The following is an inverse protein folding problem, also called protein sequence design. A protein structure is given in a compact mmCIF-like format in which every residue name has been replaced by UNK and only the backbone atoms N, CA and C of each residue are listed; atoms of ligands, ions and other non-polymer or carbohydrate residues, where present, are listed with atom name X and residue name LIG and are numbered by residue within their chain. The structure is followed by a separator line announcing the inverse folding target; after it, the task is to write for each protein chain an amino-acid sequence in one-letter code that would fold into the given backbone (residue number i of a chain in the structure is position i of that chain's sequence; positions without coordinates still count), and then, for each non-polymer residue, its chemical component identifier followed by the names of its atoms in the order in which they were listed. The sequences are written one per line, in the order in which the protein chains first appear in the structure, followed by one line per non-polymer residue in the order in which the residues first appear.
data_IF_690956232223
#
_entry.id   IF_690956232223
#
_cell.length_a   1.000
_cell.length_b   1.000
_cell.length_c   1.000
_cell.angle_alpha   90.00
_cell.angle_beta   90.00
_cell.angle_gamma   90.00
#
_symmetry.space_group_name_H-M   'P 1'
#
loop_
_entity.id
_entity.type
_entity.pdbx_description
1 polymer ?
#
# COMPACT_ATOMS: atom_id res chain seq x y z
N UNK A 1 -4.00 17.14 9.60
CA UNK A 1 -3.56 15.63 10.17
C UNK A 1 -3.68 14.68 8.81
N UNK A 2 -3.20 15.04 7.62
CA UNK A 2 -3.32 14.87 6.38
C UNK A 2 -2.45 13.47 6.02
N UNK A 3 -3.49 12.25 6.71
CA UNK A 3 -3.09 10.86 6.48
C UNK A 3 -4.26 9.97 6.38
N UNK A 4 -4.76 8.92 5.75
CA UNK A 4 -5.98 8.56 5.02
C UNK A 4 -6.81 7.88 6.34
N UNK A 5 -6.56 7.77 7.23
CA UNK A 5 -7.02 7.54 8.81
C UNK A 5 -7.52 8.31 9.25
N UNK A 6 -7.42 9.75 9.46
CA UNK A 6 -7.86 11.10 10.01
C UNK A 6 -8.46 11.54 9.18
N UNK A 7 -9.01 11.36 8.00
CA UNK A 7 -9.72 11.33 7.21
C UNK A 7 -11.38 11.90 8.03
N UNK A 8 -11.75 12.99 7.09
CA UNK A 8 -12.87 14.16 7.79
C UNK A 8 -13.98 13.00 7.59
N UNK A 9 -14.85 12.64 8.38
CA UNK A 9 -16.36 12.05 8.40
C UNK A 9 -17.39 12.19 7.29
N UNK A 10 -16.96 13.12 6.41
CA UNK A 10 -17.50 13.97 5.12
C UNK A 10 -16.69 13.28 4.28
N UNK A 11 -15.37 13.12 4.08
CA UNK A 11 -14.52 12.54 2.97
C UNK A 11 -14.83 11.02 3.28
N UNK A 12 -15.00 10.27 4.08
CA UNK A 12 -15.22 9.09 4.20
C UNK A 12 -16.45 8.23 3.73
N UNK A 13 -17.27 9.37 4.02
CA UNK A 13 -18.83 9.33 3.74
C UNK A 13 -18.83 8.85 2.15
N UNK A 14 -17.95 10.04 1.47
CA UNK A 14 -18.13 10.39 -0.04
C UNK A 14 -16.52 9.69 -0.28
N UNK A 15 -17.02 8.56 -1.02
CA UNK A 15 -15.76 7.52 -1.35
C UNK A 15 -14.96 8.09 -2.68
N UNK A 16 -16.05 8.87 -3.86
CA UNK A 16 -15.70 9.55 -4.76
C UNK A 16 -14.47 10.31 -4.45
N UNK A 17 -14.97 11.42 -3.52
CA UNK A 17 -14.10 12.70 -3.22
C UNK A 17 -12.67 12.22 -2.62
N UNK A 18 -12.87 10.85 -1.26
CA UNK A 18 -11.72 10.22 -1.18
C UNK A 18 -10.63 9.60 -1.79
N UNK A 19 -10.86 9.18 -3.07
CA UNK A 19 -10.36 8.37 -3.66
C UNK A 19 -9.57 9.12 -4.92
N UNK A 20 -10.48 10.42 -4.91
CA UNK A 20 -9.70 11.82 -6.28
C UNK A 20 -9.01 12.58 -5.47
N UNK A 21 -8.92 13.08 -3.89
CA UNK A 21 -8.13 13.27 -3.39
C UNK A 21 -7.16 12.68 -3.87
N UNK A 22 -6.57 11.49 -3.26
CA UNK A 22 -5.61 10.15 -2.82
C UNK A 22 -5.28 10.32 -4.51
N UNK A 23 -6.04 10.56 -5.65
CA UNK A 23 -5.37 10.33 -7.64
C UNK A 23 -4.31 11.86 -7.22
N UNK A 24 -4.95 13.03 -6.80
CA UNK A 24 -4.40 13.90 -7.68
C UNK A 24 -3.04 14.14 -6.11
N UNK A 25 -3.25 13.33 -4.89
CA UNK A 25 -2.09 13.84 -3.80
C UNK A 25 -0.90 12.72 -4.36
N UNK A 26 -1.11 11.77 -5.11
CA UNK A 26 0.09 10.63 -5.25
C UNK A 26 0.54 10.74 -6.64
N UNK A 27 -0.19 11.08 -7.61
CA UNK A 27 0.31 12.45 -9.00
C UNK A 27 0.98 13.78 -8.81
N UNK A 28 0.85 14.11 -7.85
CA UNK A 28 1.11 16.05 -7.63
C UNK A 28 2.87 15.08 -6.76
N UNK A 29 2.68 14.24 -5.45
CA UNK A 29 4.26 13.57 -5.10
C UNK A 29 5.24 13.15 -6.46
N UNK A 30 4.41 12.10 -6.86
CA UNK A 30 5.23 11.59 -8.09
C UNK A 30 5.77 12.42 -9.02
N UNK A 31 4.95 13.55 -9.29
CA UNK A 31 5.70 15.00 -10.23
C UNK A 31 7.10 15.17 -9.48
N UNK A 32 6.67 15.92 -8.27
CA UNK A 32 7.02 16.59 -8.16
C UNK A 32 8.69 15.67 -7.36
N UNK A 33 8.81 14.69 -6.89
CA UNK A 33 9.77 13.92 -6.92
C UNK A 33 10.80 13.69 -7.75
N UNK A 34 9.74 12.93 -9.11
CA UNK A 34 10.72 12.47 -9.88
C UNK A 34 10.46 12.70 -11.52
N UNK A 35 9.66 13.94 -11.65
CA UNK A 35 9.04 14.32 -12.87
C UNK A 35 8.68 13.36 -13.52
N UNK A 36 7.44 12.58 -13.23
CA UNK A 36 6.55 11.47 -13.84
C UNK A 36 5.04 11.12 -12.86
N UNK A 37 4.17 11.02 -13.25
CA UNK A 37 3.18 10.32 -13.00
C UNK A 37 3.31 8.75 -12.94
N UNK A 38 3.61 8.38 -13.84
CA UNK A 38 3.49 6.75 -13.77
C UNK A 38 3.97 5.44 -12.63
N UNK A 39 4.89 6.17 -11.66
CA UNK A 39 5.45 5.45 -10.88
C UNK A 39 6.81 6.29 -10.45
N UNK A 40 7.47 5.96 -9.23
CA UNK A 40 8.35 6.58 -8.57
C UNK A 40 9.68 6.25 -9.28
N UNK A 41 10.01 7.35 -9.74
CA UNK A 41 11.13 7.33 -10.89
C UNK A 41 10.77 6.44 -12.40
N UNK A 42 9.79 6.29 -12.70
CA UNK A 42 9.59 5.35 -13.73
C UNK A 42 9.24 6.16 -15.23
N UNK A 43 9.71 6.36 -15.82
CA UNK A 43 9.59 6.73 -16.95
C UNK A 43 9.01 6.36 -18.10
N UNK A 44 8.71 4.92 -18.34
CA UNK A 44 7.76 4.15 -19.11
C UNK A 44 7.34 2.86 -18.61
N UNK A 45 6.56 2.46 -19.38
CA UNK A 45 6.24 1.01 -18.84
C UNK A 45 4.90 1.31 -17.72
N UNK A 46 4.36 1.93 -18.12
CA UNK A 46 3.57 2.53 -16.78
C UNK A 46 2.00 2.14 -16.56
N UNK A 47 0.74 1.44 -16.14
CA UNK A 47 0.20 0.75 -15.86
C UNK A 47 -1.02 1.23 -17.16
N UNK A 48 -2.11 0.21 -17.36
CA UNK A 48 -3.15 0.80 -18.64
C UNK A 48 -3.97 1.66 -18.19
N UNK A 49 -4.53 2.67 -18.79
CA UNK A 49 -4.83 3.89 -18.63
C UNK A 49 -6.05 3.71 -17.54
N UNK A 50 -7.07 2.53 -17.65
CA UNK A 50 -8.04 1.51 -16.74
C UNK A 50 -7.70 1.72 -15.40
N UNK A 51 -6.66 1.40 -14.91
CA UNK A 51 -6.09 1.01 -14.05
C UNK A 51 -5.14 2.46 -13.36
N UNK A 52 -4.73 3.05 -14.02
CA UNK A 52 -4.01 4.68 -13.51
C UNK A 52 -4.82 5.44 -12.38
N UNK A 53 -5.13 4.49 -11.65
CA UNK A 53 -5.83 5.08 -10.41
C UNK A 53 -5.39 4.78 -9.09
N UNK A 54 -5.11 4.94 -8.12
CA UNK A 54 -4.60 4.59 -6.65
C UNK A 54 -5.49 3.39 -6.28
N UNK A 55 -6.98 3.84 -6.12
CA UNK A 55 -7.95 2.85 -6.03
C UNK A 55 -8.15 1.52 -6.65
N UNK A 56 -6.89 1.18 -7.38
CA UNK A 56 -7.10 0.32 -8.68
C UNK A 56 -5.38 -0.74 -8.82
N UNK A 57 -4.61 0.18 -7.97
CA UNK A 57 -3.27 -0.48 -8.34
C UNK A 57 -3.08 -0.96 -6.67
N UNK A 58 -1.53 -2.04 -7.19
CA UNK A 58 -0.66 -2.24 -5.96
C UNK A 58 0.23 -1.80 -6.23
N UNK A 59 1.08 -1.07 -4.97
CA UNK A 59 2.16 0.14 -5.32
C UNK A 59 3.49 -1.23 -5.13
N UNK A 60 4.11 -1.14 -6.35
CA UNK A 60 5.58 -2.02 -5.92
C UNK A 60 6.47 -1.48 -5.24
N UNK A 61 7.04 -1.62 -4.14
CA UNK A 61 7.78 -1.47 -2.94
C UNK A 61 9.55 -1.33 -3.87
N UNK A 62 9.74 -1.74 -4.57
CA UNK A 62 10.81 -1.77 -5.12
C UNK A 62 11.23 -0.36 -6.40
N UNK A 63 12.17 0.16 -6.45
CA UNK A 63 12.41 0.87 -7.53
C UNK A 63 14.10 0.60 -7.90
N UNK A 64 14.48 -0.39 -7.70
CA UNK A 64 15.88 -0.71 -7.79
C UNK A 64 15.89 -0.78 -9.10
N UNK A 65 14.91 -0.92 -10.12
CA UNK A 65 15.19 -1.51 -11.75
C UNK A 65 14.85 -0.27 -12.38
N UNK A 66 14.32 0.69 -11.58
CA UNK A 66 13.69 1.71 -12.34
C UNK A 66 15.24 2.76 -12.75
N UNK A 67 16.32 2.87 -12.64
CA UNK A 67 17.55 3.63 -13.43
C UNK A 67 17.86 2.64 -14.79
N UNK A 68 17.64 0.90 -14.57
CA UNK A 68 18.09 0.51 -15.67
C UNK A 68 16.85 0.76 -17.01
N UNK A 69 15.61 0.85 -16.33
CA UNK A 69 14.40 0.75 -17.44
C UNK A 69 14.32 2.37 -17.79
N UNK A 70 14.51 3.01 -17.39
CA UNK A 70 14.37 4.40 -17.34
C UNK A 70 15.05 5.22 -18.15
N UNK A 71 16.48 5.06 -17.98
CA UNK A 71 17.54 5.81 -18.59
C UNK A 71 17.79 6.20 -19.89
N UNK A 72 17.09 5.25 -21.22
CA UNK A 72 16.73 5.52 -22.11
C UNK A 72 15.65 6.68 -22.76
N UNK A 73 14.80 6.79 -21.43
CA UNK A 73 13.97 7.73 -21.67
C UNK A 73 13.33 9.08 -20.71
N UNK A 74 14.39 9.16 -20.48
CA UNK A 74 14.88 10.26 -19.49
C UNK A 74 15.17 11.69 -20.50
N UNK A 75 14.47 12.79 -20.31
CA UNK A 75 15.08 14.54 -21.16
C UNK A 75 16.18 14.41 -21.13
N UNK A 76 17.07 14.38 -22.42
CA UNK A 76 18.73 14.31 -22.47
C UNK A 76 18.32 15.83 -23.69
N UNK A 77 17.69 16.04 -24.22
CA UNK A 77 17.39 17.55 -25.33
C UNK A 77 17.16 18.19 -25.38
N UNK A 78 17.53 19.00 -25.48
CA UNK A 78 17.18 20.79 -25.40
C UNK A 78 16.24 20.96 -25.87
N UNK A 79 15.14 21.37 -24.57
CA UNK A 79 13.75 21.60 -25.17
C UNK A 79 12.73 21.71 -23.69
N UNK A 80 11.35 21.96 -23.80
CA UNK A 80 10.35 22.08 -23.02
C UNK A 80 10.56 21.40 -22.05
N UNK A 81 10.18 20.08 -22.50
CA UNK A 81 10.68 18.89 -21.22
C UNK A 81 11.67 18.53 -20.42
N UNK A 82 13.17 18.99 -21.13
CA UNK A 82 14.20 19.26 -20.54
C UNK A 82 14.12 20.40 -19.16
N UNK A 83 13.22 21.30 -19.67
CA UNK A 83 13.55 22.39 -18.43
C UNK A 83 12.80 22.15 -18.12
N UNK A 84 11.99 21.78 -17.99
CA UNK A 84 10.40 21.52 -16.69
C UNK A 84 11.16 20.52 -15.86
N UNK A 85 12.23 19.48 -16.50
CA UNK A 85 12.48 18.49 -15.49
C UNK A 85 13.49 18.89 -14.71
N UNK A 86 14.60 20.14 -15.09
CA UNK A 86 15.81 20.57 -14.75
C UNK A 86 15.36 21.51 -13.63
N UNK A 87 13.96 22.55 -13.93
CA UNK A 87 13.39 23.40 -12.90
C UNK A 87 12.68 22.58 -11.80
N UNK A 88 11.94 21.21 -12.06
CA UNK A 88 11.59 20.75 -10.83
C UNK A 88 12.32 19.73 -9.98
N UNK A 89 13.89 19.66 -10.81
CA UNK A 89 14.98 18.78 -10.25
C UNK A 89 15.72 20.06 -9.43
N UNK A 90 15.86 21.42 -9.41
CA UNK A 90 16.22 22.51 -8.46
C UNK A 90 15.81 22.17 -7.39
N UNK A 91 14.16 22.08 -7.11
CA UNK A 91 13.40 21.76 -5.43
C UNK A 91 13.47 20.43 -5.00
N UNK A 92 13.60 19.26 -5.74
CA UNK A 92 13.64 17.82 -5.37
C UNK A 92 14.53 17.21 -6.59
N UNK A 93 15.96 16.70 -5.68
CA UNK A 93 16.98 15.57 -6.90
C UNK A 93 16.63 14.57 -6.21
N UNK A 94 15.85 13.44 -7.17
CA UNK A 94 15.94 12.28 -6.96
C UNK A 94 17.55 11.32 -7.59
N UNK A 95 18.65 11.21 -6.93
CA UNK A 95 19.95 10.49 -7.50
C UNK A 95 19.52 9.80 -8.34
N UNK A 96 20.33 9.80 -9.68
CA UNK A 96 20.25 8.76 -10.58
C UNK A 96 21.39 7.82 -10.88
N UNK A 97 21.15 6.60 -10.31
CA UNK A 97 22.22 5.55 -10.42
C UNK A 97 22.63 5.64 -11.62
N UNK A 98 24.40 6.21 -11.24
CA UNK A 98 24.70 5.18 -12.80
C UNK A 98 24.69 3.99 -12.98
N UNK A 99 24.10 3.37 -14.39
CA UNK A 99 23.83 1.90 -14.89
C UNK A 99 25.04 1.56 -15.58
N UNK A 100 26.08 1.84 -15.89
CA UNK A 100 27.22 1.35 -16.40
C UNK A 100 27.05 1.12 -17.68
N UNK A 101 26.19 1.76 -18.29
CA UNK A 101 25.49 1.16 -19.62
C UNK A 101 24.35 0.08 -19.52
N UNK A 102 24.06 -0.97 -18.44
CA UNK A 102 23.36 -1.70 -18.48
C UNK A 102 22.05 -1.10 -18.24
N UNK A 103 21.08 -1.80 -19.52
CA UNK A 103 19.38 -1.55 -19.95
C UNK A 103 19.34 -2.61 -19.29
N UNK A 104 17.80 -2.31 -18.98
CA UNK A 104 16.40 -2.97 -19.25
C UNK A 104 15.74 -2.89 -19.88
N UNK A 105 15.16 -3.72 -21.30
CA UNK A 105 14.33 -3.00 -22.30
C UNK A 105 12.60 -3.32 -21.83
N UNK A 106 11.75 -2.69 -22.19
CA UNK A 106 10.60 -3.14 -21.76
C UNK A 106 9.93 -3.35 -23.25
N UNK A 107 8.82 -4.38 -22.83
CA UNK A 107 8.48 -5.12 -23.98
C UNK A 107 6.72 -4.94 -23.94
N UNK A 108 5.66 -4.84 -25.00
CA UNK A 108 4.56 -5.22 -24.51
C UNK A 108 4.20 -6.92 -24.23
N UNK A 109 3.06 -7.27 -23.73
CA UNK A 109 2.96 -8.42 -23.47
C UNK A 109 3.32 -9.10 -25.18
N UNK A 110 4.13 -10.29 -25.35
CA UNK A 110 3.71 -11.32 -26.30
C UNK A 110 2.28 -11.89 -26.45
N UNK A 111 2.41 -11.96 -27.73
CA UNK A 111 0.99 -12.35 -28.99
C UNK A 111 1.50 -13.80 -28.86
N UNK A 112 2.59 -14.21 -28.96
CA UNK A 112 3.12 -15.75 -29.36
C UNK A 112 4.57 -15.73 -29.43
N UNK A 113 5.03 -16.87 -29.64
CA UNK A 113 6.31 -17.62 -29.83
C UNK A 113 6.35 -18.27 -31.67
N UNK A 114 7.43 -17.80 -32.04
CA UNK A 114 7.18 -18.39 -33.16
C UNK A 114 7.81 -19.94 -33.11
N UNK A 115 7.55 -20.88 -34.56
CA UNK A 115 8.68 -22.03 -34.45
C UNK A 115 10.28 -22.16 -34.05
N UNK A 116 10.72 -20.86 -33.75
CA UNK A 116 12.00 -20.69 -34.35
C UNK A 116 12.32 -20.11 -32.61
N UNK A 117 11.57 -20.15 -31.59
CA UNK A 117 11.40 -19.33 -30.30
C UNK A 117 11.56 -17.59 -30.63
N UNK A 118 11.30 -16.91 -31.36
CA UNK A 118 11.35 -15.38 -31.56
C UNK A 118 10.24 -15.13 -31.18
N UNK A 119 9.89 -14.08 -30.14
CA UNK A 119 8.68 -13.35 -29.96
C UNK A 119 8.43 -12.38 -30.55
N UNK A 120 6.36 -12.36 -30.74
CA UNK A 120 6.02 -11.33 -31.70
C UNK A 120 5.33 -10.41 -30.48
N UNK A 121 5.51 -9.64 -30.31
CA UNK A 121 5.25 -8.77 -29.04
C UNK A 121 3.80 -7.95 -29.53
N UNK A 122 2.51 -7.84 -28.91
CA UNK A 122 1.32 -7.17 -29.61
C UNK A 122 1.53 -5.70 -29.46
N UNK A 123 0.69 -5.00 -30.50
CA UNK A 123 1.42 -3.47 -30.64
C UNK A 123 0.26 -3.20 -29.43
N UNK A 124 0.74 -2.05 -28.29
CA UNK A 124 -0.02 -1.28 -27.58
C UNK A 124 -0.27 0.10 -27.70
N UNK A 125 0.62 0.36 -28.93
CA UNK A 125 0.73 1.76 -29.29
C UNK A 125 1.84 2.62 -28.41
N UNK A 126 2.15 2.10 -27.83
CA UNK A 126 3.43 2.81 -26.83
C UNK A 126 4.85 3.03 -27.01
N UNK A 127 5.88 3.83 -26.86
CA UNK A 127 7.02 3.51 -26.78
C UNK A 127 7.95 1.75 -27.09
N UNK A 128 7.75 1.42 -25.89
CA UNK A 128 7.83 0.12 -25.56
C UNK A 128 8.15 -1.13 -27.04
N UNK A 129 6.85 -0.66 -27.53
CA UNK A 129 6.56 -1.37 -28.59
C UNK A 129 7.37 -0.83 -29.69
N UNK A 130 7.49 0.07 -29.91
CA UNK A 130 7.86 1.23 -30.92
C UNK A 130 9.57 0.96 -31.15
N UNK A 131 10.40 0.48 -29.62
CA UNK A 131 11.39 0.08 -29.55
C UNK A 131 11.80 -1.07 -29.86
N UNK A 132 10.85 -2.10 -29.88
CA UNK A 132 11.02 -3.66 -30.24
C UNK A 132 10.57 -3.80 -31.80
N UNK A 133 9.67 -3.18 -32.46
CA UNK A 133 9.79 -2.79 -33.49
C UNK A 133 10.47 -3.31 -34.40
N UNK A 134 10.72 -4.38 -35.21
CA UNK A 134 11.61 -4.57 -36.23
C UNK A 134 12.99 -5.72 -35.67
N UNK A 135 12.82 -5.90 -34.52
CA UNK A 135 13.95 -6.96 -33.43
C UNK A 135 13.38 -8.17 -33.66
N UNK A 136 14.34 -8.66 -33.92
CA UNK A 136 14.29 -10.54 -33.86
C UNK A 136 14.76 -10.64 -32.67
N UNK A 137 13.83 -11.16 -31.18
CA UNK A 137 14.83 -11.66 -30.05
C UNK A 137 13.91 -13.42 -29.69
N UNK A 138 14.69 -13.44 -29.62
CA UNK A 138 14.70 -15.23 -29.15
C UNK A 138 15.43 -15.33 -27.66
N UNK A 139 14.45 -15.06 -26.94
CA UNK A 139 14.97 -15.79 -25.28
C UNK A 139 15.55 -16.99 -25.13
N UNK A 140 16.26 -16.91 -23.78
CA UNK A 140 16.92 -18.23 -23.90
C UNK A 140 15.94 -18.65 -22.52
N UNK A 141 15.19 -18.18 -22.05
CA UNK A 141 14.22 -18.40 -20.74
C UNK A 141 13.51 -17.11 -20.73
N UNK A 142 11.93 -17.91 -20.38
CA UNK A 142 10.65 -17.08 -20.00
C UNK A 142 10.24 -17.36 -18.39
N UNK A 143 10.37 -16.34 -18.19
CA UNK A 143 9.97 -16.53 -16.31
C UNK A 143 8.52 -15.86 -16.57
N UNK A 144 7.39 -16.64 -16.29
CA UNK A 144 5.89 -16.24 -15.80
C UNK A 144 5.48 -15.76 -14.28
N UNK A 145 5.74 -14.31 -14.37
CA UNK A 145 5.15 -13.29 -13.30
C UNK A 145 3.80 -13.22 -12.93
N UNK A 146 3.09 -14.39 -13.82
CA UNK A 146 1.76 -14.15 -13.84
C UNK A 146 0.69 -13.57 -12.37
N UNK A 147 1.43 -14.36 -11.51
CA UNK A 147 1.06 -14.67 -10.01
C UNK A 147 0.35 -15.84 -9.31
N UNK A 148 -0.60 -16.12 -8.61
CA UNK A 148 -1.14 -17.12 -7.79
C UNK A 148 -2.64 -16.68 -7.32
N UNK A 149 -2.97 -17.67 -7.73
CA UNK A 149 -4.34 -18.43 -7.04
C UNK A 149 -4.59 -18.95 -5.61
N UNK A 150 -5.50 -18.48 -4.93
CA UNK A 150 -5.71 -19.07 -3.09
C UNK A 150 -6.91 -20.66 -3.77
N UNK A 151 -6.38 -21.40 -2.95
CA UNK A 151 -7.41 -22.63 -3.09
C UNK A 151 -7.36 -23.66 -1.67
N UNK A 152 -8.64 -23.59 -1.16
CA UNK A 152 -8.86 -24.38 0.33
C UNK A 152 -9.45 -25.35 0.20
N UNK A 153 -8.77 -26.85 -0.89
CA UNK A 153 -9.58 -27.80 -0.92
C UNK A 153 -9.79 -28.58 0.72
N UNK A 154 -8.98 -28.27 1.57
CA UNK A 154 -9.51 -28.95 3.03
C UNK A 154 -10.82 -28.61 3.67
N UNK A 155 -11.59 -27.17 3.21
CA UNK A 155 -13.05 -26.70 3.36
C UNK A 155 -13.93 -27.12 2.90
N UNK A 156 -13.51 -27.40 1.42
CA UNK A 156 -14.80 -27.95 0.80
C UNK A 156 -15.11 -29.06 0.64
N UNK A 157 -14.21 -30.13 1.78
CA UNK A 157 -14.38 -31.64 1.70
C UNK A 157 -15.67 -32.20 2.76
N UNK A 158 -16.96 -31.95 1.80
CA UNK A 158 -17.71 -32.45 2.00
C UNK A 158 -17.74 -34.18 2.02
N UNK A 159 -17.77 -34.73 3.18
CA UNK A 159 -17.22 -36.84 3.32
C UNK A 159 -18.92 -37.00 3.06
N UNK A 160 -20.43 -36.57 3.31
CA UNK A 160 -21.32 -36.46 2.71
C UNK A 160 -21.67 -35.93 2.25
N UNK A 161 -22.79 -36.09 1.32
CA UNK A 161 -23.45 -35.22 -0.04
C UNK A 161 -24.03 -34.11 0.78
N UNK A 162 -24.62 -34.16 2.52
CA UNK A 162 -25.86 -32.80 2.98
C UNK A 162 -25.25 -32.32 3.97
N UNK A 163 -23.40 -32.52 3.70
CA UNK A 163 -22.35 -31.31 4.30
C UNK A 163 -22.24 -30.04 4.03
N UNK A 164 -22.75 -29.05 4.39
CA UNK A 164 -22.60 -27.69 4.16
C UNK A 164 -21.48 -26.90 4.13
N UNK A 165 -20.59 -27.18 3.11
CA UNK A 165 -19.14 -26.83 3.49
C UNK A 165 -19.26 -25.24 3.89
N UNK A 166 -17.64 -25.76 4.34
CA UNK A 166 -17.13 -24.38 5.54
C UNK A 166 -16.94 -22.77 4.60
N UNK A 167 -17.21 -21.86 4.83
CA UNK A 167 -16.96 -20.68 4.14
C UNK A 167 -15.61 -20.46 3.84
N UNK A 168 -15.31 -19.76 3.08
CA UNK A 168 -14.00 -19.53 2.05
C UNK A 168 -13.70 -18.02 2.68
N UNK A 169 -12.44 -17.82 2.37
CA UNK A 169 -11.89 -16.40 2.68
C UNK A 169 -13.30 -15.34 1.46
N UNK A 170 -13.85 -15.63 0.31
CA UNK A 170 -14.29 -14.79 -0.62
C UNK A 170 -15.56 -14.81 0.46
N UNK A 171 -16.16 -15.43 1.24
CA UNK A 171 -17.39 -15.18 1.89
C UNK A 171 -17.53 -14.36 3.06
N UNK A 172 -16.40 -14.16 3.36
CA UNK A 172 -16.07 -12.97 4.63
C UNK A 172 -16.56 -11.81 3.96
N UNK A 173 -17.87 -11.38 4.74
CA UNK A 173 -18.37 -10.17 4.84
C UNK A 173 -18.36 -9.44 6.21
N UNK A 174 -17.12 -9.93 6.91
CA UNK A 174 -17.04 -8.75 7.90
C UNK A 174 -15.57 -8.67 8.07
N UNK A 175 -15.10 -7.72 7.56
CA UNK A 175 -13.89 -6.80 7.38
C UNK A 175 -12.84 -7.81 6.98
N UNK A 176 -13.52 -8.97 6.27
CA UNK A 176 -12.71 -9.73 4.89
C UNK A 176 -11.87 -11.11 6.25
N UNK A 177 -12.77 -11.06 7.33
CA UNK A 177 -12.18 -11.63 8.06
C UNK A 177 -12.96 -12.69 8.61
N UNK A 178 -14.03 -13.10 8.78
CA UNK A 178 -15.02 -14.08 8.48
C UNK A 178 -16.34 -13.67 8.51
N UNK A 179 -17.03 -15.21 8.28
CA UNK A 179 -18.40 -14.90 7.90
C UNK A 179 -19.69 -14.36 8.98
N UNK A 180 -20.26 -13.54 8.69
CA UNK A 180 -21.28 -12.75 9.87
C UNK A 180 -22.21 -14.04 10.72
N UNK A 181 -22.43 -14.92 9.80
CA UNK A 181 -23.59 -15.62 10.11
C UNK A 181 -23.10 -17.43 10.86
N UNK A 182 -21.76 -17.40 10.67
CA UNK A 182 -20.60 -18.40 10.98
C UNK A 182 -18.97 -17.19 11.49
N UNK A 183 -19.50 -16.97 12.78
CA UNK A 183 -18.14 -16.40 13.06
C UNK A 183 -17.11 -17.46 13.57
N UNK A 184 -17.25 -19.02 13.71
CA UNK A 184 -16.60 -19.88 13.97
C UNK A 184 -15.37 -19.84 13.43
N UNK A 185 -15.10 -19.58 12.12
CA UNK A 185 -13.71 -19.56 11.31
C UNK A 185 -13.34 -18.43 11.05
N UNK A 186 -12.60 -18.20 11.31
CA UNK A 186 -11.89 -16.83 10.91
C UNK A 186 -10.42 -17.14 9.60
N UNK A 187 -10.22 -15.92 8.82
CA UNK A 187 -9.36 -15.83 7.66
C UNK A 187 -8.48 -14.74 7.72
N UNK A 188 -7.31 -15.13 8.29
CA UNK A 188 -6.48 -14.00 8.74
C UNK A 188 -5.21 -13.86 7.71
N UNK A 189 -4.96 -12.67 7.42
CA UNK A 189 -3.90 -12.46 6.43
C UNK A 189 -4.42 -12.42 5.21
N UNK A 190 -5.68 -12.66 4.70
CA UNK A 190 -5.94 -12.91 3.30
C UNK A 190 -6.54 -11.66 2.33
N UNK A 191 -6.21 -10.59 3.24
CA UNK A 191 -6.28 -8.74 2.50
C UNK A 191 -4.68 -8.82 1.77
N UNK A 192 -5.30 -8.15 1.04
CA UNK A 192 -4.07 -7.81 -0.11
C UNK A 192 -3.85 -6.27 0.70
N UNK A 193 -2.78 -5.62 1.43
CA UNK A 193 -2.60 -4.30 1.08
C UNK A 193 -2.18 -3.44 0.04
N UNK A 194 -2.90 -2.38 -0.46
CA UNK A 194 -1.70 -1.66 -2.03
C UNK A 194 -0.78 -1.29 -1.69
N UNK A 195 -0.17 -0.79 -0.56
CA UNK A 195 1.12 -0.35 0.26
C UNK A 195 1.24 -0.75 1.50
N UNK A 196 1.78 -1.91 2.35
CA UNK A 196 1.92 -1.94 3.30
C UNK A 196 2.15 -3.92 3.64
N UNK A 197 2.09 -3.60 5.19
CA UNK A 197 2.72 -5.22 5.33
C UNK A 197 1.32 -5.98 5.93
N UNK A 198 1.29 -7.48 5.50
CA UNK A 198 0.07 -8.19 5.65
C UNK A 198 0.66 -8.90 7.45
N UNK A 199 1.65 -8.91 7.92
CA UNK A 199 1.81 -9.30 9.46
C UNK A 199 0.92 -8.10 10.79
N UNK A 200 0.74 -6.52 10.18
CA UNK A 200 0.26 -5.99 11.37
C UNK A 200 -1.17 -6.56 10.57
N UNK A 201 -1.60 -6.34 9.65
CA UNK A 201 -3.15 -6.58 9.55
C UNK A 201 -3.43 -7.50 10.11
N UNK A 202 -3.01 -8.79 9.73
CA UNK A 202 -3.07 -10.29 10.06
C UNK A 202 -3.10 -10.41 11.90
N UNK A 203 -2.13 -9.25 12.61
CA UNK A 203 -2.29 -9.21 13.49
C UNK A 203 -3.84 -8.54 14.23
N UNK A 204 -4.39 -7.48 13.81
CA UNK A 204 -4.97 -6.43 14.13
C UNK A 204 -6.71 -7.49 13.92
N UNK A 205 -6.47 -8.77 12.28
CA UNK A 205 -7.93 -9.46 12.12
C UNK A 205 -8.00 -10.15 13.17
N UNK A 206 -6.72 -10.92 13.62
CA UNK A 206 -6.64 -11.79 14.61
C UNK A 206 -7.58 -10.97 15.78
N UNK A 207 -7.08 -9.83 16.33
CA UNK A 207 -7.28 -9.05 17.66
C UNK A 207 -9.26 -8.98 17.35
N UNK A 208 -9.39 -8.41 16.44
CA UNK A 208 -10.80 -8.53 16.10
C UNK A 208 -10.94 -9.73 16.87
N UNK A 209 -10.90 -10.40 15.78
CA UNK A 209 -12.05 -12.16 15.73
C UNK A 209 -11.52 -12.47 16.97
N UNK A 210 -10.83 -12.65 18.02
CA UNK A 210 -10.56 -13.33 18.70
C UNK A 210 -11.72 -12.93 20.20
N UNK A 211 -11.56 -11.08 20.05
CA UNK A 211 -11.99 -10.45 20.67
C UNK A 211 -14.15 -10.74 20.68
N UNK A 212 -14.45 -10.49 19.18
CA UNK A 212 -15.68 -10.78 18.50
C UNK A 212 -16.54 -12.48 19.56
N UNK A 213 -15.18 -13.85 19.79
CA UNK A 213 -15.35 -14.56 20.19
C UNK A 213 -15.46 -14.84 21.60
N UNK A 214 -14.45 -14.44 22.16
CA UNK A 214 -14.40 -14.29 23.86
C UNK A 214 -14.65 -13.61 24.44
N UNK A 215 -14.18 -11.94 24.36
CA UNK A 215 -15.29 -11.21 24.60
C UNK A 215 -15.64 -10.14 23.78
N UNK A 216 -17.12 -10.26 22.93
CA UNK A 216 -17.91 -9.68 22.34
C UNK A 216 -18.23 -8.01 22.87
N UNK A 217 -17.97 -8.45 24.32
CA UNK A 217 -18.89 -6.83 24.79
C UNK A 217 -17.43 -5.86 24.76
N UNK A 218 -17.03 -6.17 24.66
CA UNK A 218 -15.15 -5.37 24.35
C UNK A 218 -15.29 -4.71 23.18
N UNK A 219 -16.26 -5.33 22.54
CA UNK A 219 -16.50 -4.44 20.77
C UNK A 219 -17.79 -3.67 21.28
N UNK A 220 -17.40 -2.35 20.92
CA UNK A 220 -18.19 -0.71 21.39
C UNK A 220 -19.71 -0.63 20.32
N UNK A 221 -19.48 -1.26 19.52
CA UNK A 221 -20.41 -0.75 18.84
C UNK A 221 -20.56 -1.94 17.41
N UNK A 222 -21.63 -2.15 16.86
CA UNK A 222 -21.91 -3.02 16.01
C UNK A 222 -21.15 -3.19 14.53
N UNK A 223 -20.43 -3.72 14.13
CA UNK A 223 -19.73 -3.87 12.86
C UNK A 223 -20.54 -3.99 11.98
N UNK A 224 -20.64 -2.82 10.93
CA UNK A 224 -21.88 -2.64 10.15
C UNK A 224 -20.37 -3.08 8.38
N UNK A 225 -21.18 -2.95 8.02
CA UNK A 225 -20.98 -2.99 6.09
C UNK A 225 -20.31 -1.50 5.69
N UNK A 226 -21.23 -0.69 5.95
CA UNK A 226 -21.14 0.75 5.86
C UNK A 226 -19.46 1.28 6.08
N UNK A 227 -19.06 0.60 7.09
CA UNK A 227 -17.46 1.17 7.61
C UNK A 227 -16.52 0.55 6.98
N UNK A 228 -16.92 -0.33 5.64
CA UNK A 228 -16.04 -1.29 4.41
C UNK A 228 -15.55 -0.71 3.76
N UNK A 229 -16.41 0.61 3.16
CA UNK A 229 -16.32 1.03 1.98
C UNK A 229 -15.13 1.89 1.39
N UNK A 230 -14.32 2.75 2.40
CA UNK A 230 -13.85 3.87 2.51
C UNK A 230 -12.04 2.94 2.26
N UNK A 231 -11.70 1.82 3.16
CA UNK A 231 -10.58 1.46 2.65
C UNK A 231 -10.48 0.29 1.57
N UNK A 232 -11.68 -0.33 0.88
CA UNK A 232 -11.50 -1.52 0.36
C UNK A 232 -11.06 -0.79 -1.14
N UNK A 233 -10.43 -1.53 -2.20
CA UNK A 233 -9.71 -1.29 -3.30
C UNK A 233 -10.53 -1.07 -4.06
N UNK A 234 -11.04 -0.59 -5.48
CA UNK A 234 -11.86 -0.45 -6.64
C UNK A 234 -11.43 -1.28 -7.52
N UNK A 235 -10.62 -2.60 -7.61
CA UNK A 235 -10.20 -3.41 -8.38
C UNK A 235 -11.49 -3.53 -9.83
N UNK A 236 -10.88 -3.16 -10.73
CA UNK A 236 -11.63 -3.83 -12.02
C UNK A 236 -12.09 -5.21 -11.90
N UNK A 237 -13.42 -5.05 -12.66
CA UNK A 237 -14.07 -6.79 -12.38
C UNK A 237 -13.45 -8.19 -13.26
N UNK A 238 -12.29 -7.46 -13.98
CA UNK A 238 -11.65 -8.61 -14.98
C UNK A 238 -10.01 -8.66 -14.24
N UNK A 239 -9.97 -7.84 -12.73
CA UNK A 239 -8.79 -7.92 -12.20
C UNK A 239 -8.82 -9.41 -11.06
N UNK A 240 -7.55 -9.94 -11.26
CA UNK A 240 -7.37 -11.48 -10.75
C UNK A 240 -7.54 -11.18 -8.74
N UNK A 241 -7.16 -9.92 -8.45
CA UNK A 241 -7.11 -9.38 -7.27
C UNK A 241 -7.99 -8.71 -6.81
N UNK A 242 -9.39 -9.26 -6.09
CA UNK A 242 -10.48 -8.38 -5.84
C UNK A 242 -10.52 -7.89 -4.23
N UNK A 243 -9.67 -9.01 -3.69
CA UNK A 243 -9.38 -8.32 -1.91
C UNK A 243 -8.29 -6.95 -1.45
N UNK A 244 -8.48 -6.73 -2.34
CA UNK A 244 -7.53 -5.48 -2.18
C UNK A 244 -8.09 -4.73 -1.23
N UNK A 245 -6.87 -3.73 -0.26
CA UNK A 245 -7.47 -2.91 0.58
C UNK A 245 -5.99 -1.70 0.77
N UNK A 246 -7.13 -0.53 1.20
CA UNK A 246 -5.77 0.74 1.31
C UNK A 246 -5.30 0.11 3.67
N UNK A 247 -3.63 -0.39 3.44
CA UNK A 247 -3.81 -0.76 4.72
C UNK A 247 -3.90 0.29 5.84
N UNK A 248 -3.40 1.85 5.82
CA UNK A 248 -3.33 2.23 6.93
C UNK A 248 -4.76 2.64 7.34
N UNK A 249 -5.61 2.62 6.27
CA UNK A 249 -7.18 3.00 6.50
C UNK A 249 -8.00 1.45 7.22
N UNK A 250 -8.13 0.76 6.37
CA UNK A 250 -8.31 -0.76 7.08
C UNK A 250 -7.54 -0.75 8.68
N UNK A 251 -6.04 -0.75 8.93
CA UNK A 251 -5.75 -1.06 10.47
C UNK A 251 -6.33 -0.40 11.20
N UNK A 252 -6.75 1.21 10.72
CA UNK A 252 -7.38 2.35 11.87
C UNK A 252 -8.81 1.69 11.86
N UNK A 253 -9.55 1.05 10.80
CA UNK A 253 -10.62 0.50 11.08
C UNK A 253 -11.00 -0.59 12.08
N UNK A 254 -10.13 -1.42 12.07
CA UNK A 254 -10.13 -2.90 13.05
C UNK A 254 -9.96 -1.56 14.43
N UNK A 255 -9.33 -1.05 14.61
CA UNK A 255 -8.65 0.11 15.81
C UNK A 255 -9.51 0.57 16.25
N UNK A 256 -10.75 1.26 15.87
CA UNK A 256 -11.98 1.60 15.38
C UNK A 256 -12.98 0.62 16.45
N UNK A 257 -12.99 -0.98 15.65
CA UNK A 257 -13.99 -1.43 15.64
C UNK A 257 -13.39 -2.42 17.64
N UNK A 258 -12.05 -2.04 17.53
CA UNK A 258 -11.89 -2.57 18.63
C UNK A 258 -11.70 -1.66 20.27
N UNK A 259 -12.65 -0.18 20.12
CA UNK A 259 -11.94 0.64 20.78
C UNK A 259 -10.43 1.42 21.32
N UNK A 260 -9.86 0.77 20.44
CA UNK A 260 -8.33 0.41 20.48
C UNK A 260 -7.48 1.93 19.85
N UNK A 261 -8.11 2.64 18.95
CA UNK A 261 -7.87 4.03 18.20
C UNK A 261 -7.59 4.96 19.66
N UNK A 262 -6.70 5.56 20.38
CA UNK A 262 -6.75 6.22 20.94
C UNK A 262 -6.78 7.88 20.27
N UNK A 263 -7.62 8.40 21.10
CA UNK A 263 -7.97 10.10 20.70
C UNK A 263 -6.65 11.36 21.22
N UNK A 264 -6.92 12.55 20.77
CA UNK A 264 -6.04 13.32 21.45
C UNK A 264 -6.28 13.36 23.17
N UNK A 265 -7.64 13.17 23.44
CA UNK A 265 -7.64 12.85 25.10
C UNK A 265 -7.28 11.87 26.18
N UNK A 266 -6.93 10.99 24.95
CA UNK A 266 -6.49 9.39 25.77
C UNK A 266 -4.52 10.09 25.54
N UNK A 267 -4.33 10.17 24.90
CA UNK A 267 -3.18 11.02 24.64
C UNK A 267 -2.52 12.00 25.77
N UNK A 268 -3.39 12.80 25.72
CA UNK A 268 -2.90 13.89 27.08
C UNK A 268 -3.24 13.46 28.65
N UNK A 269 -4.15 12.33 28.98
CA UNK A 269 -4.02 11.64 29.61
C UNK A 269 -3.05 10.96 30.41
N UNK A 270 -2.11 10.36 29.37
CA UNK A 270 -0.59 9.74 29.63
C UNK A 270 0.44 11.36 29.78
N UNK A 271 0.04 12.46 29.96
CA UNK A 271 1.38 13.21 30.38
C UNK A 271 0.96 12.67 31.77
N UNK A 272 2.44 13.11 31.56
CA UNK A 272 3.38 12.90 33.53
C UNK A 272 4.56 13.97 33.45
N UNK A 273 4.85 14.88 34.40
CA UNK A 273 6.41 16.05 34.12
C UNK A 273 7.38 15.37 34.45
N UNK A 274 7.28 14.06 35.05
CA UNK A 274 8.27 13.20 35.05
C UNK A 274 9.09 12.22 33.73
N UNK A 275 8.00 11.88 32.73
CA UNK A 275 7.96 11.55 31.48
C UNK A 275 7.69 12.73 30.29
N UNK A 276 7.82 13.92 30.45
CA UNK A 276 7.53 15.28 29.82
C UNK A 276 7.91 15.11 28.50
N UNK A 277 9.52 14.79 27.63
CA UNK A 277 10.39 14.01 26.88
C UNK A 277 9.72 13.04 26.06
N UNK A 278 9.22 11.92 26.44
CA UNK A 278 9.07 10.60 25.90
C UNK A 278 7.48 10.81 25.55
N UNK A 279 6.82 11.92 26.66
CA UNK A 279 5.21 12.65 25.83
C UNK A 279 5.14 13.18 25.08
N UNK A 280 5.67 14.27 24.74
CA UNK A 280 6.37 15.28 23.16
C UNK A 280 6.70 13.89 22.60
N UNK A 281 7.76 13.04 22.09
CA UNK A 281 7.71 12.04 21.46
C UNK A 281 6.26 11.37 21.15
N UNK A 282 5.71 10.84 21.88
CA UNK A 282 4.51 10.23 21.57
C UNK A 282 3.65 10.91 20.87
N UNK A 283 3.45 12.39 21.39
CA UNK A 283 2.42 13.23 20.83
C UNK A 283 2.78 13.62 18.93
N UNK A 284 4.09 13.26 19.12
CA UNK A 284 4.38 14.07 17.60
C UNK A 284 4.21 12.75 17.14
N UNK A 285 4.79 11.54 17.28
CA UNK A 285 4.30 10.08 16.22
C UNK A 285 2.66 9.85 16.33
N UNK A 286 2.09 10.42 17.26
CA UNK A 286 0.62 10.20 17.14
C UNK A 286 0.06 11.41 16.16
N UNK A 287 0.32 12.06 15.70
CA UNK A 287 0.49 13.56 14.56
C UNK A 287 0.59 12.87 13.29
N UNK A 288 2.30 12.50 13.37
CA UNK A 288 2.85 12.54 12.01
C UNK A 288 3.46 11.29 11.54
N UNK A 289 3.40 10.19 12.81
CA UNK A 289 3.92 8.94 12.75
C UNK A 289 2.93 8.02 11.70
N UNK A 290 3.09 6.93 11.31
CA UNK A 290 2.39 6.02 10.33
C UNK A 290 1.29 4.88 11.66
N UNK A 291 0.40 4.26 11.48
CA UNK A 291 -0.47 3.22 12.16
C UNK A 291 0.06 1.93 12.29
N UNK A 292 1.43 2.30 13.40
CA UNK A 292 2.01 1.32 13.89
C UNK A 292 1.21 0.54 14.64
N UNK A 293 0.81 -0.74 14.74
CA UNK A 293 0.31 -1.31 15.51
C UNK A 293 0.22 -0.55 17.17
N UNK A 294 1.55 -0.70 17.24
CA UNK A 294 1.86 -0.49 19.03
C UNK A 294 1.21 0.66 19.72
N UNK A 295 0.63 1.59 18.49
CA UNK A 295 -0.14 2.69 19.09
C UNK A 295 -1.87 2.42 19.18
N UNK A 296 -1.99 1.59 18.91
CA UNK A 296 -3.19 0.61 18.96
C UNK A 296 -3.09 -0.39 19.98
N UNK A 297 -2.09 -0.44 20.75
CA UNK A 297 -2.10 -1.15 21.77
C UNK A 297 -1.96 0.24 23.21
N UNK A 298 -2.25 1.16 22.87
CA UNK A 298 -2.24 1.72 24.14
C UNK A 298 -3.61 1.98 25.04
N UNK A 299 -4.23 1.46 24.54
CA UNK A 299 -5.91 1.36 24.93
C UNK A 299 -6.22 0.33 24.28
N UNK A 300 -7.87 0.10 24.95
CA UNK A 300 -8.44 -1.27 24.32
C UNK A 300 -8.02 -2.63 24.49
N UNK A 301 -8.97 -3.60 24.74
CA UNK A 301 -9.03 -4.76 24.93
C UNK A 301 -7.84 -5.32 24.89
N UNK A 302 -6.66 -4.89 23.68
CA UNK A 302 -5.40 -5.64 23.78
C UNK A 302 -4.36 -4.47 24.06
N UNK A 303 -4.49 -3.85 25.08
CA UNK A 303 -3.63 -2.82 25.90
C UNK A 303 -2.13 -3.15 25.84
N UNK A 304 -1.26 -3.30 25.96
CA UNK A 304 0.18 -3.33 26.59
C UNK A 304 0.87 -2.50 26.98
N UNK A 305 1.56 -2.87 28.46
CA UNK A 305 2.06 -2.00 29.09
C UNK A 305 3.09 -1.11 28.14
N UNK A 306 4.00 -1.91 27.76
CA UNK A 306 5.05 -1.43 27.05
C UNK A 306 4.63 -0.74 25.96
N UNK A 307 3.87 -0.64 25.12
CA UNK A 307 3.45 0.52 23.72
C UNK A 307 3.66 2.07 24.26
N UNK A 308 3.89 2.62 25.53
CA UNK A 308 4.46 3.87 25.61
C UNK A 308 5.58 4.46 25.14
N UNK A 309 6.48 3.59 25.91
CA UNK A 309 8.29 2.78 25.95
C UNK A 309 8.63 2.74 24.61
N UNK A 310 7.64 1.66 24.09
CA UNK A 310 8.02 1.24 22.82
C UNK A 310 7.74 2.74 21.51
N UNK A 311 6.64 2.99 21.74
CA UNK A 311 6.42 4.17 20.28
C UNK A 311 7.55 5.50 20.57
N UNK A 312 7.52 5.57 22.14
CA UNK A 312 8.77 6.41 22.44
C UNK A 312 10.56 6.51 22.29
N UNK A 313 10.38 4.86 21.90
CA UNK A 313 11.84 4.78 21.38
C UNK A 313 12.62 5.60 20.24
N UNK A 314 13.67 5.57 20.13
CA UNK A 314 14.84 6.12 19.30
C UNK A 314 14.51 5.20 18.01
N UNK A 315 14.04 4.10 17.57
CA UNK A 315 13.57 3.37 16.94
C UNK A 315 12.68 3.78 16.26
N UNK A 316 11.23 4.10 17.08
CA UNK A 316 10.11 4.83 16.26
C UNK A 316 10.40 6.26 15.97
N UNK A 317 11.11 7.03 16.84
CA UNK A 317 11.03 8.36 16.65
C UNK A 317 11.67 8.44 15.59
N UNK A 318 12.78 7.60 14.71
CA UNK A 318 13.50 7.72 13.60
C UNK A 318 12.79 7.43 12.27
N UNK A 319 11.81 7.15 12.18
CA UNK A 319 10.76 6.58 11.62
C UNK A 319 9.99 8.09 11.34
N UNK A 320 9.96 9.31 11.29
CA UNK A 320 9.66 10.50 11.25
C UNK A 320 10.59 11.32 11.41
N UNK A 321 11.87 11.39 11.35
CA UNK A 321 12.75 11.89 11.38
C UNK A 321 14.12 12.00 10.62
N UNK A 322 14.18 10.47 9.76
CA UNK A 322 14.67 10.34 8.78
C UNK A 322 13.78 10.92 7.49
N UNK A 323 12.67 11.86 7.51
CA UNK A 323 12.51 12.36 6.71
C UNK A 323 12.79 13.61 6.02
N UNK A 324 14.14 13.78 5.35
CA UNK A 324 14.95 14.94 4.77
C UNK A 324 14.65 16.37 4.98
N UNK A 325 12.81 16.35 4.50
CA UNK A 325 12.05 17.63 4.38
C UNK A 325 11.65 18.52 5.16
N UNK A 326 11.71 17.84 6.74
CA UNK A 326 10.79 18.16 7.91
C UNK A 326 12.46 18.55 9.38
N UNK A 327 13.18 17.41 8.56
CA UNK A 327 14.52 16.95 10.34
C UNK A 327 15.54 16.95 9.61
N UNK A 328 15.97 16.87 8.40
CA UNK A 328 17.12 17.15 7.51
C UNK A 328 17.87 17.88 7.55
N UNK A 329 18.82 17.69 8.47
CA UNK A 329 20.49 18.70 8.08
C UNK A 329 21.09 19.12 6.93
N UNK A 330 21.02 20.00 6.65
CA UNK A 330 21.41 19.97 4.80
C UNK A 330 23.03 20.12 5.44
N UNK A 331 23.40 18.60 5.34
CA UNK A 331 24.56 18.44 4.76
C UNK A 331 25.02 19.25 3.49
N UNK A 332 25.37 19.93 3.55
CA UNK A 332 26.36 20.91 2.54
C UNK A 332 27.65 20.19 2.35
N UNK A 333 27.57 18.82 1.67
CA UNK A 333 28.89 18.59 0.89
C UNK A 333 29.80 19.66 0.27
N UNK A 334 30.66 20.04 0.69
CA UNK A 334 31.46 20.79 0.15
C UNK A 334 32.30 19.74 -0.21
N UNK A 335 32.95 19.27 -1.70
CA UNK A 335 34.26 19.03 -1.90
C UNK A 335 34.29 19.00 -3.42
#
# INVERSE_FOLDING_TARGET
MFDTTYVHKMLRRNDTLLWEYYHIYIRTLLFISSGTTLGMDQWIGGVGRERDHPSRIFFNKSMKVCPYISEPYRPKVPGPTLWLYSLRSFFVQTPIPDTHGRCVDLAPFPLRFDSNGTVDFTNNGRPEYDRMRGQRIRPDMVVMCTGYKQSFPFLNKSNNANDIPYPTPDCADVRQVWKRDDPTVGFIGFVRPSLGAIPPLAEMQTQLWVTNLLSPRCIPRTLLPEDEHHYKLRSLPRARIKYGVDHESYAYQLALDLDSAPGILDIVRLFSWRRAMPWWKLLIIWILGAHLNTKFRLKGPWKWHGAFELLTSDEFWQTITRRPIIFGTSRICFS
#
